data_IF_941390311231
#
_entry.id   IF_941390311231
#
_cell.length_a   1.000
_cell.length_b   1.000
_cell.length_c   1.000
_cell.angle_alpha   90.00
_cell.angle_beta   90.00
_cell.angle_gamma   90.00
#
_symmetry.space_group_name_H-M   'P 1'
#
loop_
_entity.id
_entity.type
_entity.pdbx_description
1 polymer ?
#
# COMPACT_ATOMS: atom_id res chain seq x y z
N UNK A 1 12.36 -21.19 -11.84
CA UNK A 1 10.83 -20.77 -12.27
C UNK A 1 10.32 -21.95 -12.58
N UNK A 2 10.62 -22.75 -12.45
CA UNK A 2 9.11 -24.36 -12.64
C UNK A 2 9.16 -24.73 -10.95
N UNK A 3 9.35 -24.18 -10.13
CA UNK A 3 8.93 -24.71 -8.63
C UNK A 3 7.70 -24.31 -8.10
N UNK A 4 6.84 -24.94 -7.61
CA UNK A 4 5.61 -25.25 -7.11
C UNK A 4 5.19 -23.68 -6.44
N UNK A 5 4.36 -22.82 -6.33
CA UNK A 5 4.20 -21.83 -5.57
C UNK A 5 3.07 -22.54 -4.43
N UNK A 6 3.38 -22.07 -2.96
CA UNK A 6 2.40 -22.14 -2.10
C UNK A 6 1.14 -22.69 -2.19
N UNK A 7 0.52 -21.63 -2.95
CA UNK A 7 -0.87 -21.82 -3.36
C UNK A 7 -0.95 -23.03 -4.29
N UNK A 8 -0.16 -23.45 -5.09
CA UNK A 8 0.15 -24.66 -6.07
C UNK A 8 -0.18 -25.95 -4.69
N UNK A 9 0.97 -26.33 -3.82
CA UNK A 9 1.32 -26.81 -2.87
C UNK A 9 0.64 -27.16 -1.81
N UNK A 10 0.11 -26.08 -1.04
CA UNK A 10 -0.75 -26.08 0.16
C UNK A 10 -2.27 -25.75 -0.05
N UNK A 11 -3.41 -25.87 -1.37
CA UNK A 11 -3.71 -25.11 -1.22
C UNK A 11 -5.15 -25.07 -0.04
N UNK A 12 -5.73 -24.23 0.29
CA UNK A 12 -6.67 -24.53 1.81
C UNK A 12 -8.14 -23.72 1.21
N UNK A 13 -8.23 -22.81 0.26
CA UNK A 13 -9.31 -22.57 0.03
C UNK A 13 -9.82 -21.26 0.61
N UNK A 14 -8.76 -20.90 1.27
CA UNK A 14 -9.28 -19.48 2.02
C UNK A 14 -7.84 -18.33 2.19
N UNK A 15 -6.79 -19.20 2.36
CA UNK A 15 -5.46 -18.62 2.52
C UNK A 15 -4.69 -18.26 1.49
N UNK A 16 -4.47 -19.87 0.86
CA UNK A 16 -3.88 -20.25 -0.01
C UNK A 16 -4.71 -20.60 -1.41
N UNK A 17 -4.92 -19.62 -2.06
CA UNK A 17 -5.80 -19.71 -3.55
C UNK A 17 -4.93 -19.03 -4.25
N UNK A 18 -5.09 -19.91 -5.51
CA UNK A 18 -4.68 -20.02 -6.86
C UNK A 18 -5.22 -18.59 -7.33
N UNK A 19 -4.54 -17.73 -8.06
CA UNK A 19 -5.42 -16.65 -8.55
C UNK A 19 -4.91 -15.77 -10.10
N UNK A 20 -5.37 -15.17 -10.95
CA UNK A 20 -4.61 -15.12 -11.79
C UNK A 20 -3.51 -14.14 -11.64
N UNK A 21 -2.37 -13.98 -12.42
CA UNK A 21 -1.50 -12.98 -12.39
C UNK A 21 -1.98 -11.43 -11.75
N UNK A 22 -2.60 -10.95 -12.40
CA UNK A 22 -3.47 -9.72 -12.83
C UNK A 22 -4.43 -9.59 -11.27
N UNK A 23 -4.95 -10.38 -11.79
CA UNK A 23 -5.80 -10.84 -10.54
C UNK A 23 -5.13 -10.26 -8.95
N UNK A 24 -3.72 -10.80 -8.62
CA UNK A 24 -3.16 -10.79 -7.63
C UNK A 24 -2.52 -9.59 -7.65
N UNK A 25 -1.97 -8.92 -8.92
CA UNK A 25 -1.39 -7.39 -9.07
C UNK A 25 -2.36 -6.75 -8.30
N UNK A 26 -4.11 -6.39 -8.90
CA UNK A 26 -4.35 -5.34 -8.72
C UNK A 26 -5.12 -5.28 -7.31
N UNK A 27 -5.14 -6.80 -6.55
CA UNK A 27 -5.28 -6.46 -5.02
C UNK A 27 -4.28 -6.25 -4.44
N UNK A 28 -2.56 -7.04 -4.66
CA UNK A 28 -1.32 -5.62 -3.81
C UNK A 28 -1.53 -4.40 -4.40
N UNK A 29 -1.69 -3.96 -5.32
CA UNK A 29 -1.70 -2.65 -5.76
C UNK A 29 -3.15 -2.06 -4.78
N UNK A 30 -4.40 -2.08 -4.92
CA UNK A 30 -5.19 -1.35 -4.39
C UNK A 30 -5.21 -1.85 -3.00
N UNK A 31 -4.27 -2.53 -2.14
CA UNK A 31 -3.60 -2.63 -0.97
C UNK A 31 -2.60 -1.61 -0.39
N UNK A 32 -1.84 -1.62 -1.20
CA UNK A 32 -0.59 -0.72 -1.15
C UNK A 32 -0.82 0.57 -1.52
N UNK A 33 -1.87 0.78 -1.90
CA UNK A 33 -1.98 2.31 -2.83
C UNK A 33 -3.67 2.58 -1.74
N UNK A 34 -3.42 2.37 -0.58
CA UNK A 34 -4.75 3.44 0.09
C UNK A 34 -4.55 4.41 0.33
N UNK A 35 -5.01 5.00 1.52
CA UNK A 35 -5.10 6.04 2.14
C UNK A 35 -3.64 6.95 2.33
N UNK A 36 -2.35 6.48 2.66
CA UNK A 36 -0.93 6.34 2.64
C UNK A 36 -0.90 7.04 1.47
N UNK A 37 -0.64 6.27 0.15
CA UNK A 37 -0.16 7.17 -0.68
C UNK A 37 -1.12 8.52 -1.58
N UNK A 38 -1.95 8.35 -0.93
CA UNK A 38 -2.70 9.79 -1.49
C UNK A 38 -2.49 10.77 -0.25
N UNK A 39 -2.75 10.77 0.97
CA UNK A 39 -2.32 11.61 1.87
C UNK A 39 -0.96 11.94 2.21
N UNK A 40 0.08 11.10 2.23
CA UNK A 40 1.85 10.99 2.42
C UNK A 40 1.96 12.02 0.95
N UNK A 41 1.96 12.31 0.07
CA UNK A 41 2.30 12.76 -1.33
C UNK A 41 1.51 14.25 -1.14
N UNK A 42 0.80 14.34 -0.55
CA UNK A 42 -0.13 15.33 -0.31
C UNK A 42 0.18 16.35 0.59
N UNK A 43 0.18 15.64 1.79
CA UNK A 43 1.28 16.04 3.08
C UNK A 43 2.44 16.80 2.44
N UNK A 44 3.12 15.79 1.92
CA UNK A 44 4.64 16.17 1.03
C UNK A 44 4.84 16.89 0.59
N UNK A 45 3.73 17.54 -0.81
CA UNK A 45 3.93 18.41 -1.62
C UNK A 45 3.70 20.04 -0.31
N UNK A 46 3.82 19.93 0.29
CA UNK A 46 3.70 21.32 1.38
C UNK A 46 5.20 21.72 1.49
N UNK A 47 5.99 20.86 1.59
CA UNK A 47 7.45 21.02 1.36
C UNK A 47 8.17 21.56 0.01
N UNK A 48 7.82 21.09 -0.85
CA UNK A 48 7.57 21.73 -2.08
C UNK A 48 8.22 20.36 -2.94
N UNK A 49 8.53 20.99 -4.40
CA UNK A 49 8.75 19.98 -5.36
C UNK A 49 9.42 18.73 -5.12
N UNK A 50 10.34 19.22 -4.18
CA UNK A 50 11.27 17.81 -3.98
C UNK A 50 10.81 16.45 -3.47
N UNK A 51 9.23 16.63 -3.03
CA UNK A 51 8.60 15.73 -2.40
C UNK A 51 8.23 14.49 -3.98
N UNK A 52 7.84 15.14 -5.12
CA UNK A 52 8.41 14.30 -6.11
C UNK A 52 9.59 13.73 -6.32
N UNK A 53 11.00 14.16 -5.90
CA UNK A 53 12.18 13.34 -6.45
C UNK A 53 12.52 12.37 -5.36
N UNK A 54 11.75 12.46 -3.80
CA UNK A 54 11.78 11.61 -3.07
C UNK A 54 10.53 10.51 -3.30
N UNK A 55 9.69 10.45 -4.14
CA UNK A 55 8.57 9.25 -4.14
C UNK A 55 8.98 9.08 -5.14
N UNK A 56 9.79 9.40 -6.26
CA UNK A 56 10.68 8.59 -7.28
C UNK A 56 11.52 7.31 -6.88
N UNK A 57 12.54 8.20 -6.24
CA UNK A 57 13.47 7.33 -5.31
C UNK A 57 13.37 6.04 -4.70
N UNK A 58 12.68 6.68 -3.40
CA UNK A 58 11.86 6.09 -2.62
C UNK A 58 11.05 4.66 -3.24
N UNK A 59 9.91 4.93 -4.14
CA UNK A 59 9.18 4.11 -4.73
C UNK A 59 10.54 3.27 -5.59
N UNK A 60 11.30 3.29 -5.98
CA UNK A 60 11.92 2.81 -7.28
C UNK A 60 13.21 1.72 -6.13
N UNK A 61 13.50 2.37 -5.48
CA UNK A 61 14.95 2.27 -4.75
C UNK A 61 14.72 1.31 -3.58
N UNK A 62 13.91 1.79 -2.49
CA UNK A 62 13.39 1.83 -1.33
C UNK A 62 12.23 0.30 -1.38
N UNK A 63 11.05 0.78 -1.68
CA UNK A 63 9.70 0.71 -1.71
C UNK A 63 9.86 -0.95 -2.56
N UNK A 64 9.71 -0.28 -3.88
CA UNK A 64 9.44 -1.58 -5.08
C UNK A 64 10.71 -3.12 -4.68
N UNK A 65 11.60 -2.60 -3.82
CA UNK A 65 12.49 -3.62 -3.63
C UNK A 65 12.54 -4.07 -2.68
N UNK A 66 12.05 -3.45 -1.09
CA UNK A 66 11.56 -4.31 0.41
C UNK A 66 9.95 -5.33 -0.79
N UNK A 67 9.12 -4.65 -1.05
CA UNK A 67 8.30 -5.64 -1.15
C UNK A 67 8.29 -6.82 -2.53
N UNK A 68 9.49 -6.68 -3.31
CA UNK A 68 9.66 -7.70 -3.91
C UNK A 68 10.60 -8.51 -3.01
N UNK A 69 11.53 -8.47 -2.38
CA UNK A 69 11.89 -9.08 -1.64
C UNK A 69 11.07 -10.02 -0.67
N UNK A 70 10.42 -8.94 0.04
CA UNK A 70 9.06 -9.42 1.09
C UNK A 70 8.06 -10.78 0.44
N UNK A 71 8.06 -10.44 -0.67
CA UNK A 71 7.24 -11.41 -1.58
C UNK A 71 7.54 -12.39 -1.70
N UNK A 72 8.95 -12.46 -2.48
CA UNK A 72 9.62 -13.65 -3.11
C UNK A 72 10.17 -14.75 -2.09
N UNK A 73 10.83 -13.72 -0.79
CA UNK A 73 10.77 -14.77 0.39
C UNK A 73 10.29 -15.56 0.88
N UNK A 74 8.68 -14.63 0.51
CA UNK A 74 7.62 -15.21 1.61
C UNK A 74 6.86 -16.37 0.65
N UNK A 75 6.89 -16.32 -0.97
CA UNK A 75 6.94 -17.61 -1.54
C UNK A 75 7.91 -18.29 -1.48
N UNK A 76 9.27 -18.14 -1.17
CA UNK A 76 10.63 -19.24 -0.83
C UNK A 76 10.23 -20.40 0.61
N UNK A 77 9.69 -19.85 1.60
CA UNK A 77 9.39 -19.89 2.30
C UNK A 77 8.37 -20.41 2.61
N UNK A 78 7.05 -20.95 1.93
CA UNK A 78 5.89 -21.29 1.49
C UNK A 78 4.93 -20.40 2.29
N UNK A 79 4.85 -19.27 2.21
CA UNK A 79 3.98 -18.13 2.43
C UNK A 79 4.26 -17.44 3.64
N UNK A 80 5.14 -17.90 4.68
CA UNK A 80 5.62 -17.28 5.86
C UNK A 80 5.69 -15.97 6.14
N UNK A 81 5.29 -14.73 7.13
CA UNK A 81 5.34 -14.10 7.59
C UNK A 81 6.80 -13.41 7.38
N UNK A 82 7.21 -12.09 7.34
CA UNK A 82 8.65 -11.09 7.49
C UNK A 82 8.74 -11.44 8.48
N UNK A 83 8.35 -11.60 9.50
CA UNK A 83 8.96 -11.93 10.99
C UNK A 83 9.48 -13.29 11.56
N UNK A 84 8.35 -14.26 10.79
CA UNK A 84 9.07 -15.74 10.52
C UNK A 84 10.32 -16.06 9.52
N UNK A 85 9.73 -15.22 8.53
CA UNK A 85 11.56 -15.06 7.66
C UNK A 85 12.68 -14.71 8.42
N UNK A 86 13.10 -13.54 9.27
CA UNK A 86 13.47 -13.01 9.63
C UNK A 86 14.14 -14.19 11.04
N UNK A 87 13.32 -14.45 11.85
CA UNK A 87 13.62 -15.54 12.80
C UNK A 87 13.96 -16.55 12.08
N UNK A 88 14.18 -16.73 11.21
CA UNK A 88 15.01 -18.24 10.35
C UNK A 88 16.69 -17.96 10.25
N UNK A 89 16.56 -16.62 9.60
CA UNK A 89 17.80 -16.06 9.72
C UNK A 89 18.51 -15.12 10.64
N UNK A 90 17.99 -15.00 11.85
CA UNK A 90 18.24 -13.81 12.52
C UNK A 90 18.22 -14.49 14.11
N UNK A 91 17.47 -15.42 14.34
CA UNK A 91 17.01 -15.82 15.50
C UNK A 91 16.10 -15.12 16.28
N UNK A 92 15.52 -16.06 17.38
CA UNK A 92 14.35 -16.02 17.77
C UNK A 92 13.68 -14.53 18.78
N UNK A 93 15.16 -13.92 18.71
CA UNK A 93 15.07 -12.61 19.68
C UNK A 93 14.06 -11.52 18.86
N UNK A 94 15.47 -11.74 17.39
CA UNK A 94 14.75 -10.57 16.77
C UNK A 94 13.26 -10.91 15.95
N UNK A 95 13.18 -12.31 16.00
CA UNK A 95 11.60 -12.62 15.57
C UNK A 95 10.65 -11.92 16.14
N UNK A 96 10.77 -11.92 17.98
CA UNK A 96 9.46 -11.51 18.51
C UNK A 96 10.05 -9.80 18.26
N UNK A 97 11.04 -9.36 18.35
CA UNK A 97 10.71 -7.94 18.13
C UNK A 97 9.83 -7.95 17.19
N UNK A 98 10.15 -8.13 15.84
CA UNK A 98 10.01 -8.10 14.06
C UNK A 98 8.22 -8.24 14.59
N UNK A 99 8.05 -9.28 15.45
CA UNK A 99 6.46 -9.48 15.84
C UNK A 99 5.69 -8.35 16.14
N UNK A 100 6.54 -7.74 17.77
CA UNK A 100 5.80 -6.88 18.51
C UNK A 100 5.89 -5.42 17.18
N UNK A 101 6.56 -5.10 16.72
CA UNK A 101 6.29 -4.23 15.56
C UNK A 101 5.35 -4.29 14.57
N UNK A 102 5.65 -5.61 14.14
CA UNK A 102 4.17 -5.91 12.83
C UNK A 102 2.90 -5.83 13.98
N UNK A 103 2.75 -6.07 14.70
CA UNK A 103 1.60 -5.77 15.88
C UNK A 103 1.12 -4.50 16.25
N UNK A 104 1.91 -3.70 16.99
CA UNK A 104 1.74 -1.79 16.71
C UNK A 104 1.52 -1.18 15.46
N UNK A 105 2.43 -1.83 14.31
CA UNK A 105 2.13 -1.57 12.96
C UNK A 105 0.75 -1.26 12.56
N UNK A 106 0.43 -2.72 12.33
CA UNK A 106 -1.32 -3.16 11.81
C UNK A 106 -2.14 -2.47 12.79
N UNK A 107 -2.08 -2.38 14.51
CA UNK A 107 -2.92 -1.50 14.81
C UNK A 107 -3.06 -0.20 14.75
N UNK A 108 -1.93 0.73 14.30
CA UNK A 108 -2.02 2.04 14.09
C UNK A 108 -2.89 2.21 12.61
N UNK A 109 -2.04 1.30 11.98
CA UNK A 109 -2.63 1.26 10.45
C UNK A 109 -3.93 1.17 10.09
N UNK A 110 -4.90 0.01 11.22
CA UNK A 110 -5.64 0.08 11.14
C UNK A 110 -6.55 1.13 12.08
N UNK A 111 -6.14 1.79 12.85
CA UNK A 111 -6.86 3.40 13.08
C UNK A 111 -7.25 4.15 12.30
N UNK A 112 -6.27 4.03 11.32
CA UNK A 112 -5.95 5.51 10.20
C UNK A 112 -6.93 5.08 9.33
N UNK A 113 -6.74 3.76 8.68
CA UNK A 113 -8.24 3.30 7.70
C UNK A 113 -9.51 2.58 7.88
N UNK A 114 -9.50 3.18 9.38
CA UNK A 114 -11.56 3.76 9.73
C UNK A 114 -11.75 5.22 10.13
N UNK A 115 -10.47 5.88 11.11
CA UNK A 115 -11.10 7.01 10.88
C UNK A 115 -10.70 7.78 9.92
N UNK A 116 -9.77 7.79 8.69
CA UNK A 116 -9.84 8.29 7.54
C UNK A 116 -11.07 8.61 6.81
N UNK A 117 -10.98 7.35 6.34
CA UNK A 117 -12.78 7.07 5.40
C UNK A 117 -13.83 7.80 5.98
N UNK A 118 -14.06 7.30 7.46
CA UNK A 118 -15.40 7.85 8.60
C UNK A 118 -15.07 9.36 8.74
N UNK A 119 -14.33 9.94 8.72
CA UNK A 119 -13.75 11.25 8.91
C UNK A 119 -14.06 12.35 7.62
N UNK A 120 -13.71 11.68 6.38
CA UNK A 120 -13.90 12.21 5.02
C UNK A 120 -15.78 11.76 4.70
N UNK A 121 -16.43 10.63 5.40
CA UNK A 121 -17.63 10.76 5.21
C UNK A 121 -18.71 11.41 5.62
N UNK A 122 -18.03 11.81 7.18
CA UNK A 122 -18.16 12.82 8.17
C UNK A 122 -18.81 13.97 7.61
N UNK A 123 -17.51 14.64 6.80
CA UNK A 123 -17.87 15.65 6.21
C UNK A 123 -18.81 15.92 4.60
N UNK A 124 -18.71 14.67 3.91
CA UNK A 124 -19.27 15.14 2.90
C UNK A 124 -20.74 14.62 3.44
N UNK A 125 -21.21 13.92 4.19
CA UNK A 125 -22.50 13.51 4.14
C UNK A 125 -22.89 14.79 5.87
N UNK A 126 -22.56 15.23 6.52
CA UNK A 126 -22.70 16.04 7.64
C UNK A 126 -23.52 15.01 8.79
N UNK A 127 -22.86 13.62 8.65
CA UNK A 127 -23.21 12.66 9.86
C UNK A 127 -22.36 12.48 10.52
N UNK A 128 -22.24 11.98 11.70
CA UNK A 128 -21.66 11.93 13.08
C UNK A 128 -20.63 10.89 12.59
N UNK A 129 -19.32 11.03 12.74
CA UNK A 129 -18.08 10.50 12.31
C UNK A 129 -18.15 8.74 12.74
N UNK A 130 -18.73 8.66 14.02
CA UNK A 130 -19.11 7.53 15.03
C UNK A 130 -19.66 6.48 14.23
N UNK A 131 -20.62 6.89 13.43
CA UNK A 131 -21.98 6.08 12.59
C UNK A 131 -20.66 5.36 11.53
N UNK A 132 -19.98 5.94 10.78
CA UNK A 132 -19.45 5.43 9.66
C UNK A 132 -18.08 4.34 10.76
N UNK A 133 -17.61 5.08 11.61
CA UNK A 133 -16.54 3.77 12.34
C UNK A 133 -17.17 2.83 12.80
N UNK A 134 -18.31 2.69 13.13
CA UNK A 134 -18.75 1.41 13.29
C UNK A 134 -19.41 0.66 11.93
N UNK A 135 -19.77 1.06 11.22
CA UNK A 135 -20.23 0.45 9.54
C UNK A 135 -18.52 -0.09 9.59
N UNK A 136 -17.56 0.44 9.29
CA UNK A 136 -16.37 0.49 8.78
C UNK A 136 -15.84 -0.79 9.59
N UNK A 137 -15.74 -0.45 11.06
CA UNK A 137 -15.89 -2.13 11.60
C UNK A 137 -16.75 -3.37 11.92
N UNK A 138 -17.65 -3.47 11.53
CA UNK A 138 -18.77 -4.48 11.38
C UNK A 138 -18.57 -4.90 9.50
N UNK A 139 -17.84 -3.84 9.04
CA UNK A 139 -17.33 -4.12 7.22
C UNK A 139 -15.88 -5.33 7.50
N UNK A 140 -15.41 -4.47 8.58
CA UNK A 140 -13.96 -5.65 8.39
C UNK A 140 -13.82 -6.72 9.37
N UNK A 141 -15.08 -6.68 10.18
CA UNK A 141 -15.60 -8.26 10.94
C UNK A 141 -15.71 -9.19 10.24
N UNK A 142 -16.76 -8.77 9.68
CA UNK A 142 -17.18 -9.60 7.88
C UNK A 142 -16.11 -10.22 7.26
N UNK A 143 -14.96 -9.16 6.79
CA UNK A 143 -14.45 -9.19 6.04
C UNK A 143 -13.24 -10.20 6.78
N UNK A 144 -12.81 -10.46 7.73
CA UNK A 144 -11.98 -10.99 8.92
C UNK A 144 -12.53 -12.84 8.71
N UNK A 145 -14.09 -12.88 8.39
CA UNK A 145 -14.63 -14.55 8.85
C UNK A 145 -14.46 -14.56 7.45
N UNK A 146 -14.74 -14.14 6.69
CA UNK A 146 -14.84 -14.60 4.85
C UNK A 146 -13.71 -14.77 4.55
N UNK A 147 -13.39 -15.54 3.40
CA UNK A 147 -12.51 -16.61 2.30
C UNK A 147 -11.41 -15.32 1.89
N UNK A 148 -10.67 -15.03 1.57
CA UNK A 148 -9.83 -13.92 0.95
C UNK A 148 -10.53 -14.08 -0.50
N UNK A 149 -10.91 -15.29 -1.26
CA UNK A 149 -11.41 -15.15 -2.71
C UNK A 149 -12.66 -14.48 -2.88
N UNK A 150 -13.54 -14.68 -1.78
CA UNK A 150 -14.81 -14.44 -1.80
C UNK A 150 -14.98 -12.99 -2.06
N UNK A 151 -14.80 -11.90 -1.15
CA UNK A 151 -14.52 -10.37 -0.77
C UNK A 151 -13.41 -9.92 -1.54
N UNK A 152 -12.34 -10.47 -1.14
CA UNK A 152 -11.16 -9.39 -1.93
C UNK A 152 -10.53 -9.92 -3.36
N UNK A 153 -10.60 -11.29 -3.48
CA UNK A 153 -10.43 -11.78 -5.09
C UNK A 153 -11.80 -11.33 -6.13
N UNK A 154 -12.62 -10.84 -5.32
CA UNK A 154 -13.64 -10.72 -6.55
C UNK A 154 -13.80 -8.70 -6.67
N UNK A 155 -13.97 -8.15 -5.80
CA UNK A 155 -14.50 -7.13 -5.33
C UNK A 155 -13.07 -6.31 -5.37
N UNK A 156 -11.69 -6.27 -4.75
CA UNK A 156 -10.74 -5.75 -4.68
C UNK A 156 -10.27 -5.17 -6.20
N UNK A 157 -9.91 -6.38 -7.11
CA UNK A 157 -10.17 -5.48 -8.60
C UNK A 157 -10.97 -4.60 -9.58
N UNK A 158 -12.19 -4.58 -9.18
CA UNK A 158 -12.68 -3.49 -9.17
C UNK A 158 -12.72 -2.08 -8.89
N UNK A 159 -11.86 -2.40 -7.86
CA UNK A 159 -11.94 -1.27 -6.64
C UNK A 159 -10.68 -0.35 -7.05
N UNK A 160 -9.49 -1.51 -7.72
CA UNK A 160 -8.24 -1.10 -7.73
C UNK A 160 -8.25 -0.45 -9.49
N UNK A 161 -9.24 -0.57 -10.12
CA UNK A 161 -9.01 0.27 -11.56
C UNK A 161 -10.03 1.07 -11.17
N UNK A 162 -11.04 1.35 -9.99
CA UNK A 162 -11.53 2.06 -9.42
C UNK A 162 -10.55 3.54 -9.26
N UNK A 163 -9.89 3.48 -8.80
CA UNK A 163 -8.68 3.50 -7.49
C UNK A 163 -7.94 4.50 -9.17
N UNK A 164 -7.44 4.02 -9.69
CA UNK A 164 -6.84 4.22 -10.88
C UNK A 164 -7.17 5.36 -12.11
N UNK A 165 -8.63 5.15 -12.25
CA UNK A 165 -9.54 5.71 -13.02
C UNK A 165 -9.99 7.24 -12.15
N UNK A 166 -9.86 7.14 -11.10
CA UNK A 166 -10.13 8.10 -10.36
C UNK A 166 -8.65 9.34 -10.50
N UNK A 167 -7.64 8.74 -9.99
CA UNK A 167 -6.29 9.39 -10.55
C UNK A 167 -6.39 10.22 -11.58
N UNK A 168 -6.43 9.38 -12.45
CA UNK A 168 -6.39 9.37 -14.12
C UNK A 168 -7.37 10.72 -14.47
N UNK A 169 -8.47 10.68 -13.93
CA UNK A 169 -9.73 11.58 -14.05
C UNK A 169 -9.60 13.09 -13.58
N UNK A 170 -9.00 13.20 -11.98
CA UNK A 170 -8.64 13.87 -11.66
C UNK A 170 -7.58 14.85 -12.20
N UNK A 171 -6.31 14.28 -12.39
CA UNK A 171 -5.46 14.39 -13.11
C UNK A 171 -6.16 15.29 -14.69
N UNK A 172 -6.60 14.46 -15.35
CA UNK A 172 -7.43 14.81 -16.68
C UNK A 172 -8.38 15.99 -16.37
N UNK A 173 -9.00 16.30 -15.02
CA UNK A 173 -10.20 17.29 -15.08
C UNK A 173 -9.25 18.80 -15.12
N UNK A 174 -8.29 18.76 -14.32
CA UNK A 174 -7.45 19.53 -14.04
C UNK A 174 -6.70 20.38 -15.36
N UNK A 175 -6.50 19.26 -16.04
CA UNK A 175 -5.65 19.71 -17.35
C UNK A 175 -6.18 20.59 -17.89
N UNK A 176 -8.09 19.71 -18.29
CA UNK A 176 -8.73 20.09 -18.93
C UNK A 176 -9.50 21.74 -18.80
N UNK A 177 -9.19 22.28 -17.04
CA UNK A 177 -9.57 23.39 -16.50
C UNK A 177 -8.45 24.31 -17.22
N UNK A 178 -7.41 23.90 -17.49
CA UNK A 178 -6.30 24.85 -17.41
C UNK A 178 -5.59 25.17 -16.43
N UNK A 179 -5.63 24.21 -15.45
CA UNK A 179 -4.80 24.59 -13.99
C UNK A 179 -3.48 23.88 -14.49
N UNK A 180 -2.15 25.16 -13.62
CA UNK A 180 -0.82 24.93 -14.41
C UNK A 180 -0.24 24.32 -13.32
N UNK A 181 0.31 22.82 -13.52
CA UNK A 181 1.08 22.06 -12.52
C UNK A 181 1.99 22.22 -12.43
N UNK A 182 2.85 23.23 -11.28
CA UNK A 182 3.93 23.41 -11.08
C UNK A 182 4.93 24.44 -11.69
N UNK A 183 4.02 25.66 -12.20
CA UNK A 183 4.51 26.33 -13.42
C UNK A 183 6.26 27.03 -13.17
N UNK A 184 6.63 26.77 -11.80
CA UNK A 184 8.09 27.16 -11.65
C UNK A 184 8.65 26.57 -10.76
N UNK A 185 8.97 25.30 -11.23
CA UNK A 185 9.66 24.47 -9.66
C UNK A 185 10.97 24.88 -9.28
N UNK A 186 10.97 25.69 -8.85
CA UNK A 186 12.46 25.87 -7.54
C UNK A 186 12.16 24.45 -6.79
N UNK A 187 13.76 23.64 -6.76
CA UNK A 187 13.66 22.52 -5.82
C UNK A 187 14.57 23.31 -4.41
N UNK A 188 13.35 24.02 -3.98
CA UNK A 188 13.44 24.37 -2.70
C UNK A 188 12.63 23.46 -1.78
N UNK A 189 13.38 23.28 -0.89
CA UNK A 189 12.63 23.16 0.67
C UNK A 189 11.74 24.12 1.35
N UNK A 190 10.28 23.33 1.28
CA UNK A 190 9.94 24.77 2.30
C UNK A 190 9.88 24.03 3.74
N UNK A 191 9.17 24.84 4.44
CA UNK A 191 8.86 24.27 5.89
C UNK A 191 7.58 25.25 6.38
N UNK A 192 6.32 24.66 5.86
CA UNK A 192 5.07 24.82 6.27
C UNK A 192 5.05 25.11 7.35
N UNK A 193 5.11 24.64 8.49
CA UNK A 193 5.03 25.38 9.78
C UNK A 193 6.15 25.60 11.07
N UNK A 194 7.24 26.30 10.18
CA UNK A 194 8.44 26.24 11.09
C UNK A 194 9.54 25.36 11.36
N UNK A 195 9.10 24.30 11.04
CA UNK A 195 9.42 22.89 11.22
C UNK A 195 10.25 22.59 10.62
N UNK A 196 11.96 21.55 11.04
CA UNK A 196 12.41 21.71 9.88
C UNK A 196 12.01 20.39 8.73
N UNK A 197 12.36 21.04 7.51
CA UNK A 197 11.84 20.33 6.62
C UNK A 197 12.19 18.65 6.39
N UNK A 198 13.41 18.49 7.18
CA UNK A 198 14.39 17.40 6.92
C UNK A 198 14.38 17.26 8.89
N UNK A 199 13.54 15.88 8.96
CA UNK A 199 12.90 14.41 8.55
C UNK A 199 11.95 14.85 7.98
N UNK A 200 11.03 15.52 8.14
CA UNK A 200 9.99 15.69 8.11
C UNK A 200 8.88 15.65 7.05
N UNK A 201 9.73 15.74 5.55
CA UNK A 201 9.52 15.12 4.08
C UNK A 201 8.81 14.01 4.15
N UNK A 202 10.32 13.12 4.67
CA UNK A 202 10.55 11.81 4.33
C UNK A 202 9.57 11.15 5.17
N UNK A 203 8.73 11.72 6.33
CA UNK A 203 7.98 10.56 7.20
C UNK A 203 6.59 10.90 6.26
N UNK A 204 6.04 12.09 6.09
CA UNK A 204 5.17 12.00 5.09
C UNK A 204 4.69 10.96 3.83
N UNK A 205 6.16 11.27 3.13
CA UNK A 205 6.43 10.43 1.66
C UNK A 205 6.49 8.98 2.13
N UNK A 206 7.48 8.61 2.99
CA UNK A 206 7.22 7.24 3.71
C UNK A 206 6.22 6.46 3.43
N UNK A 207 5.08 6.76 3.60
CA UNK A 207 3.26 6.38 3.76
C UNK A 207 2.82 6.02 2.15
N UNK A 208 3.58 6.59 1.40
CA UNK A 208 3.42 6.81 0.11
C UNK A 208 4.66 6.26 -1.03
N UNK A 209 5.61 6.05 -0.46
CA UNK A 209 6.93 5.88 -1.12
C UNK A 209 7.53 4.17 -0.67
N UNK A 210 7.45 4.06 0.76
CA UNK A 210 7.92 2.64 1.45
C UNK A 210 7.34 2.16 2.66
N UNK A 211 6.12 2.36 2.54
CA UNK A 211 5.11 1.97 3.99
C UNK A 211 5.70 0.69 4.59
N UNK A 212 5.86 0.43 5.77
CA UNK A 212 6.12 -1.04 6.34
C UNK A 212 4.66 -1.66 6.74
N UNK A 213 3.45 -1.43 5.99
CA UNK A 213 2.69 -2.29 5.72
C UNK A 213 3.08 -3.49 4.90
N UNK A 214 3.37 -2.65 3.82
CA UNK A 214 3.35 -3.81 2.71
C UNK A 214 4.38 -4.91 3.27
N UNK A 215 5.72 -5.07 4.22
CA UNK A 215 6.06 -6.76 4.68
C UNK A 215 4.87 -7.01 5.16
N UNK A 216 3.76 -6.77 6.03
CA UNK A 216 2.50 -7.52 6.19
C UNK A 216 1.70 -8.14 4.85
N UNK A 217 1.71 -7.48 3.83
CA UNK A 217 0.53 -7.31 3.06
C UNK A 217 1.13 -8.29 1.98
N UNK A 218 2.67 -7.81 1.34
CA UNK A 218 3.17 -8.79 0.21
C UNK A 218 3.26 -10.76 0.51
N UNK A 219 3.61 -11.02 2.09
CA UNK A 219 3.00 -12.42 2.41
C UNK A 219 1.83 -13.14 2.14
N UNK A 220 0.69 -12.06 2.21
CA UNK A 220 -0.51 -12.42 1.99
C UNK A 220 -1.18 -12.60 0.45
N UNK A 221 -0.29 -11.85 -0.72
CA UNK A 221 -0.10 -12.09 -1.73
C UNK A 221 0.78 -13.30 -2.22
N UNK A 222 1.31 -13.81 -1.54
CA UNK A 222 2.91 -14.61 -1.88
C UNK A 222 1.79 -16.32 -1.98
N UNK A 223 0.38 -16.26 -1.21
CA UNK A 223 -0.20 -17.24 -0.69
C UNK A 223 -0.76 -17.44 -2.12
N UNK A 224 -1.15 -16.21 -2.93
CA UNK A 224 -1.86 -16.46 -4.23
C UNK A 224 -1.20 -16.54 -5.47
N UNK A 225 -0.13 -16.35 -5.43
CA UNK A 225 0.87 -16.63 -7.01
C UNK A 225 1.02 -18.02 -7.55
N UNK A 226 0.49 -18.06 -8.83
CA UNK A 226 0.41 -19.22 -9.50
C UNK A 226 1.71 -19.52 -9.89
N UNK A 227 2.32 -18.71 -9.99
CA UNK A 227 4.10 -18.92 -10.91
C UNK A 227 4.91 -17.91 -9.98
N UNK A 228 6.00 -18.15 -9.38
CA UNK A 228 7.29 -17.52 -9.49
C UNK A 228 7.77 -16.29 -10.42
N UNK A 229 7.53 -16.45 -11.63
CA UNK A 229 7.81 -15.48 -12.44
C UNK A 229 7.14 -14.39 -12.79
N UNK A 230 5.89 -14.36 -11.56
CA UNK A 230 5.08 -13.13 -12.16
C UNK A 230 5.45 -12.48 -10.45
N UNK A 231 6.24 -12.78 -9.78
CA UNK A 231 6.57 -12.21 -8.38
C UNK A 231 6.99 -10.91 -8.78
N UNK A 232 7.75 -10.63 -9.38
CA UNK A 232 8.68 -9.21 -10.39
C UNK A 232 7.24 -8.21 -10.80
N UNK A 233 6.90 -8.87 -11.25
CA UNK A 233 4.79 -7.91 -11.82
C UNK A 233 4.41 -7.39 -10.98
N UNK A 234 4.31 -8.53 -9.91
CA UNK A 234 3.67 -8.29 -8.96
C UNK A 234 3.75 -7.57 -7.37
N UNK A 235 5.33 -7.91 -7.38
CA UNK A 235 5.47 -6.75 -5.96
C UNK A 235 5.80 -5.69 -6.46
N UNK A 236 7.40 -6.11 -6.98
CA UNK A 236 8.03 -4.34 -7.54
C UNK A 236 6.99 -3.73 -8.72
N UNK A 237 6.24 -4.35 -9.66
CA UNK A 237 5.33 -3.60 -10.54
C UNK A 237 4.12 -3.05 -9.61
N UNK A 238 3.72 -3.03 -8.72
CA UNK A 238 2.63 -2.92 -8.39
C UNK A 238 2.65 -1.95 -7.12
N UNK A 239 4.27 -1.57 -6.35
CA UNK A 239 4.39 -0.24 -5.92
C UNK A 239 5.12 0.75 -7.14
N UNK A 240 5.51 0.23 -8.06
CA UNK A 240 5.96 1.27 -9.15
C UNK A 240 4.82 2.22 -9.90
N UNK A 241 3.59 1.26 -9.55
CA UNK A 241 2.58 1.56 -9.90
C UNK A 241 1.66 2.95 -9.23
N UNK A 242 1.59 2.02 -8.04
CA UNK A 242 1.62 3.11 -6.66
C UNK A 242 2.49 4.23 -6.80
N UNK A 243 3.46 4.42 -6.79
CA UNK A 243 4.64 5.45 -6.95
C UNK A 243 4.06 6.60 -8.31
N UNK A 244 3.38 6.19 -9.24
CA UNK A 244 2.85 6.69 -10.65
C UNK A 244 1.42 7.60 -9.99
N UNK A 245 0.90 6.76 -9.27
CA UNK A 245 -0.48 7.23 -8.58
C UNK A 245 0.19 8.34 -7.32
N UNK A 246 0.81 7.85 -6.47
CA UNK A 246 1.45 9.21 -5.78
C UNK A 246 2.16 10.20 -6.12
N UNK A 247 2.74 10.17 -7.40
CA UNK A 247 3.18 11.70 -8.03
C UNK A 247 1.51 12.03 -9.10
N UNK A 248 0.61 11.90 -9.09
CA UNK A 248 -0.39 12.07 -9.20
C UNK A 248 -0.74 13.09 -8.05
N UNK A 249 -0.95 12.29 -6.92
CA UNK A 249 -1.87 13.09 -5.53
C UNK A 249 -0.89 14.20 -5.43
N UNK A 250 0.63 14.05 -5.62
CA UNK A 250 1.59 15.43 -5.10
C UNK A 250 1.49 16.48 -6.12
N UNK A 251 0.96 16.11 -7.45
CA UNK A 251 0.26 17.22 -8.39
C UNK A 251 -0.56 18.02 -8.33
N UNK A 252 -1.30 17.54 -7.75
CA UNK A 252 -2.49 17.73 -7.98
C UNK A 252 -2.59 19.21 -6.25
#
# INVERSE_FOLDING_TARGET
PNRPTPACKMPDGVDYVEMSPTKVFLIQLLNIAGLGPVFGPILGALYGPIALLWVVIGCVFAGAVHDYFSGMLSVRYNGKSVPDIVGYNLGDLIKKLMRVFAVVLLILVGVVFVAGPAGLLSQLTGMHSMLFVAIIFAYYFLATILPVDKIIGRVYPFFAVLLVFMAVGLLGALAFKGYTFYSNIEWTMHSPSGLPAWPLVFITIACGACSGFHATQSPLMARCINNEKHGRKIFYGAMIAEGVIGLIWVTL
#
